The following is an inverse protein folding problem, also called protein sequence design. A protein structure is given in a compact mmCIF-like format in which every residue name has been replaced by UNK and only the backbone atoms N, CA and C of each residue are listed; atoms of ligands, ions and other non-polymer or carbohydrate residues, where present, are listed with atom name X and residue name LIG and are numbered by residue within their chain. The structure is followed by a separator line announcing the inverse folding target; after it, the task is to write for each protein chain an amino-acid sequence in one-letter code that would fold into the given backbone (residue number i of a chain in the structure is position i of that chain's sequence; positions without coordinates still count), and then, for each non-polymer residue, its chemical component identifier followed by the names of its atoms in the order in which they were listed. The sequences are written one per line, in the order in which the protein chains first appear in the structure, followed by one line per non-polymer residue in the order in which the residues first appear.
data_IF_078868474295
#
_entry.id   IF_078868474295
#
_cell.length_a   1.000
_cell.length_b   1.000
_cell.length_c   1.000
_cell.angle_alpha   90.00
_cell.angle_beta   90.00
_cell.angle_gamma   90.00
#
_symmetry.space_group_name_H-M   'P 1'
#
loop_
_entity.id
_entity.type
_entity.pdbx_description
1 polymer ?
#
# COMPACT_ATOMS: atom_id res chain seq x y z
N UNK A 1 8.40 2.23 4.57
CA UNK A 1 7.54 2.61 3.82
C UNK A 1 5.94 2.41 4.83
N UNK A 2 5.64 1.57 5.08
CA UNK A 2 4.66 0.89 6.11
C UNK A 2 4.10 1.79 7.09
N UNK A 3 5.35 2.85 8.17
CA UNK A 3 5.54 3.54 8.85
C UNK A 3 5.21 5.36 8.29
N UNK A 4 5.50 5.21 7.17
CA UNK A 4 4.90 6.36 6.15
C UNK A 4 3.42 6.30 6.12
N UNK A 5 3.36 5.41 5.75
CA UNK A 5 2.02 5.03 5.36
C UNK A 5 0.60 5.49 6.63
N UNK A 6 1.36 4.96 7.54
CA UNK A 6 0.65 5.00 8.83
C UNK A 6 0.66 6.07 9.47
N UNK A 7 1.76 6.77 9.55
CA UNK A 7 2.24 8.28 10.11
C UNK A 7 0.94 9.21 9.46
N UNK A 8 1.03 8.95 8.12
CA UNK A 8 -0.52 10.30 7.08
C UNK A 8 -1.79 9.56 7.84
N UNK A 9 -2.17 8.02 8.59
CA UNK A 9 -3.56 8.11 9.19
C UNK A 9 -4.26 7.27 7.82
N UNK A 10 -3.31 6.34 6.80
CA UNK A 10 -4.14 5.55 5.97
C UNK A 10 -3.69 3.95 6.82
N UNK A 11 -4.76 3.15 6.13
CA UNK A 11 -4.80 1.48 6.89
C UNK A 11 -3.63 0.82 6.15
N UNK A 12 -2.81 0.06 6.97
CA UNK A 12 -1.94 -0.52 6.34
C UNK A 12 -1.73 -2.29 6.79
N UNK A 13 -1.98 -2.92 5.48
CA UNK A 13 -2.23 -4.43 6.27
C UNK A 13 -1.28 -5.22 5.24
N UNK A 14 0.06 -5.72 6.21
CA UNK A 14 1.40 -6.28 5.79
C UNK A 14 1.40 -7.81 5.71
N UNK A 15 0.97 -8.24 4.88
CA UNK A 15 1.35 -9.56 4.43
C UNK A 15 2.55 -10.36 3.61
N UNK A 16 3.43 -9.29 3.65
CA UNK A 16 5.05 -9.79 2.69
C UNK A 16 5.33 -10.97 4.04
N UNK A 17 5.58 -11.32 5.26
CA UNK A 17 5.98 -11.95 5.48
C UNK A 17 5.30 -13.45 5.58
N UNK A 18 4.68 -13.36 5.33
CA UNK A 18 3.81 -14.80 4.32
C UNK A 18 3.91 -15.15 2.82
N UNK A 19 4.66 -13.90 2.58
CA UNK A 19 4.72 -13.95 1.08
C UNK A 19 3.53 -13.78 -0.18
N UNK A 20 3.28 -12.55 0.79
CA UNK A 20 1.87 -11.73 0.33
C UNK A 20 2.54 -10.56 -0.40
N UNK A 21 1.63 -9.44 -0.13
CA UNK A 21 2.16 -7.94 -0.23
C UNK A 21 1.98 -6.92 0.99
N UNK A 22 2.59 -6.03 0.81
CA UNK A 22 1.84 -5.02 1.63
C UNK A 22 0.79 -3.80 0.85
N UNK A 23 -0.11 -4.33 1.48
CA UNK A 23 -1.36 -3.34 1.31
C UNK A 23 -1.78 -1.95 1.61
N UNK A 24 -1.74 -0.86 0.90
CA UNK A 24 -2.18 0.41 1.27
C UNK A 24 -3.28 0.61 0.99
N UNK A 25 -4.58 0.68 2.19
CA UNK A 25 -5.96 0.59 2.22
C UNK A 25 -6.49 2.03 1.71
N UNK A 26 -7.93 2.08 0.70
CA UNK A 26 -8.32 3.54 0.58
C UNK A 26 -8.77 3.62 -0.74
N UNK A 27 -9.20 4.42 -0.94
CA UNK A 27 -9.60 4.82 -2.80
C UNK A 27 -8.64 5.51 -3.41
N UNK A 28 -8.54 4.54 -4.68
CA UNK A 28 -7.03 5.80 -5.90
C UNK A 28 -7.08 7.29 -5.15
N UNK A 29 -7.99 7.76 -5.38
CA UNK A 29 -8.24 9.79 -5.80
C UNK A 29 -7.91 9.39 -4.25
N UNK A 30 -8.05 8.89 -3.18
CA UNK A 30 -7.76 9.35 -1.75
C UNK A 30 -6.03 9.32 -1.10
N UNK A 31 -5.40 8.30 -1.96
CA UNK A 31 -4.44 7.96 -1.24
C UNK A 31 -3.20 8.42 -2.28
N UNK A 32 -3.47 8.29 -3.32
CA UNK A 32 -2.72 8.47 -4.64
C UNK A 32 -1.74 9.37 -4.59
N UNK A 33 -1.65 10.35 -4.05
CA UNK A 33 -0.72 11.47 -3.72
C UNK A 33 0.43 10.86 -2.61
N UNK A 34 -0.18 10.18 -1.75
CA UNK A 34 0.94 9.15 -0.74
C UNK A 34 1.53 8.51 -1.44
N UNK A 35 0.71 7.45 -2.36
CA UNK A 35 1.59 6.55 -3.29
C UNK A 35 2.30 6.94 -4.10
N UNK A 36 1.82 7.74 -4.62
CA UNK A 36 3.33 8.88 -5.76
C UNK A 36 4.77 9.40 -4.99
N UNK A 37 3.87 9.34 -3.75
CA UNK A 37 5.32 10.44 -2.95
C UNK A 37 6.13 8.84 -2.75
N UNK A 38 5.31 7.98 -2.25
CA UNK A 38 5.91 6.86 -1.68
C UNK A 38 6.94 5.94 -2.31
N UNK A 39 6.42 5.70 -4.07
CA UNK A 39 6.95 5.49 -5.00
C UNK A 39 8.22 6.35 -5.68
N UNK A 40 8.10 7.15 -5.30
CA UNK A 40 9.22 8.06 -5.90
C UNK A 40 10.93 8.33 -4.91
N UNK A 41 9.83 8.45 -3.44
CA UNK A 41 11.10 8.20 -2.42
C UNK A 41 11.49 6.77 -1.82
N UNK A 42 11.16 5.68 -2.08
CA UNK A 42 11.45 4.72 -1.64
C UNK A 42 11.67 3.39 -2.99
N UNK A 43 11.60 4.22 -4.45
CA UNK A 43 11.70 3.60 -5.75
C UNK A 43 11.37 2.28 -5.33
N UNK A 44 10.15 1.94 -4.82
CA UNK A 44 9.23 1.35 -5.41
C UNK A 44 8.02 0.52 -6.54
N UNK A 45 7.68 -0.04 -6.66
CA UNK A 45 6.73 -0.05 -7.62
C UNK A 45 5.56 -0.84 -7.06
N UNK A 46 3.84 -0.43 -7.76
CA UNK A 46 2.72 -1.58 -7.26
C UNK A 46 1.71 -1.22 -8.09
N UNK A 47 0.40 -1.69 -7.68
CA UNK A 47 -0.98 -1.29 -8.43
C UNK A 47 -1.83 -1.51 -7.74
N UNK A 48 -2.60 -0.81 -8.41
CA UNK A 48 -4.20 -0.24 -7.47
C UNK A 48 -4.73 -1.46 -7.81
N UNK A 49 -5.79 -2.27 -6.73
CA UNK A 49 -7.06 -3.15 -6.80
C UNK A 49 -7.55 -3.64 -5.51
N UNK A 50 -8.23 -5.06 -5.43
CA UNK A 50 -8.61 -5.04 -4.04
C UNK A 50 -8.55 -7.07 -4.40
N UNK A 51 -8.43 -6.94 -3.01
CA UNK A 51 -8.32 -8.55 -2.89
C UNK A 51 -8.79 -9.26 -1.02
N UNK A 52 -8.43 -10.09 -0.98
CA UNK A 52 -8.65 -10.55 0.10
C UNK A 52 -8.39 -10.54 1.14
N UNK A 53 -6.96 -9.49 1.38
CA UNK A 53 -6.16 -9.33 2.46
C UNK A 53 -6.91 -7.77 2.89
N UNK A 54 -7.91 -7.45 1.47
CA UNK A 54 -7.89 -6.54 2.46
C UNK A 54 -9.63 -6.13 2.10
N UNK A 55 -10.14 -7.42 2.49
CA UNK A 55 -11.61 -7.53 2.68
C UNK A 55 -11.89 -6.92 1.02
N UNK A 56 -11.77 -7.11 0.14
CA UNK A 56 -12.26 -7.07 -1.28
C UNK A 56 -12.72 -5.26 -0.86
N UNK A 57 -11.72 -4.30 -0.17
CA UNK A 57 -11.83 -3.37 -0.37
C UNK A 57 -10.70 -2.93 -1.54
N UNK A 58 -10.83 -1.25 -1.98
CA UNK A 58 -9.73 -0.46 -2.66
C UNK A 58 -8.45 0.05 -2.31
N UNK A 59 -7.43 -0.68 -3.01
CA UNK A 59 -6.46 -0.48 -2.31
C UNK A 59 -5.48 -0.34 -3.25
N UNK A 60 -4.05 0.42 -2.72
CA UNK A 60 -2.59 -0.34 -3.86
C UNK A 60 -1.78 -0.81 -2.92
N UNK A 61 -1.16 -1.94 -4.02
CA UNK A 61 -0.38 -2.99 -3.13
C UNK A 61 0.85 -3.17 -4.01
N UNK A 62 2.00 -3.85 -2.72
CA UNK A 62 3.44 -3.80 -3.20
C UNK A 62 4.04 -5.17 -2.84
N UNK A 63 4.61 -5.86 -3.59
CA UNK A 63 5.98 -6.71 -3.08
C UNK A 63 7.05 -6.40 -2.04
N UNK A 64 7.31 -5.11 -2.59
CA UNK A 64 8.91 -4.13 -1.95
C UNK A 64 8.96 -4.46 -0.30
N UNK A 65 10.05 -4.36 0.07
CA UNK A 65 10.62 -5.30 1.00
C UNK A 65 11.01 -4.14 1.57
N UNK A 66 11.15 -2.80 1.18
CA UNK A 66 11.68 -1.49 1.55
C UNK A 66 10.01 -1.07 2.52
#
# INVERSE_FOLDING_TARGET
IKEYFESVGIEVIDKRDRGGCLWIVGERTDISKYVNEAVTRFKISGAYGAGHATGHRNGWYTKSNK
#
